data_IF_229734505086
#
_entry.id   IF_229734505086
#
_cell.length_a   1.000
_cell.length_b   1.000
_cell.length_c   1.000
_cell.angle_alpha   90.00
_cell.angle_beta   90.00
_cell.angle_gamma   90.00
#
_symmetry.space_group_name_H-M   'P 1'
#
loop_
_entity.id
_entity.type
_entity.pdbx_description
1 polymer ?
#
# COMPACT_ATOMS: atom_id res chain seq x y z
N UNK A 1 34.00 68.60 52.52
CA UNK A 1 33.08 68.14 51.54
C UNK A 1 32.73 68.14 50.16
N UNK A 2 32.94 66.63 49.97
CA UNK A 2 33.40 66.16 48.54
C UNK A 2 32.55 65.64 47.29
N UNK A 3 31.51 66.66 46.64
CA UNK A 3 30.33 66.36 46.20
C UNK A 3 30.97 65.14 44.83
N UNK A 4 30.56 63.86 45.00
CA UNK A 4 31.40 62.50 44.05
C UNK A 4 29.77 62.67 42.82
N UNK A 5 30.34 63.25 41.68
CA UNK A 5 29.11 62.92 40.26
C UNK A 5 29.67 61.43 40.10
N UNK A 6 27.88 61.15 39.50
CA UNK A 6 28.11 59.43 39.02
C UNK A 6 27.91 60.18 37.65
N UNK A 7 28.78 59.02 37.01
CA UNK A 7 28.39 58.90 35.26
C UNK A 7 28.25 58.16 35.28
N UNK A 8 27.07 57.48 34.53
CA UNK A 8 26.07 56.55 33.71
C UNK A 8 27.09 55.92 32.47
N UNK A 9 28.03 55.07 32.74
CA UNK A 9 28.15 54.52 31.10
C UNK A 9 27.52 53.60 30.56
N UNK A 10 26.51 53.67 29.25
CA UNK A 10 26.11 52.85 28.61
C UNK A 10 26.71 52.13 27.95
N UNK A 11 26.57 51.02 28.06
CA UNK A 11 27.67 50.19 26.60
C UNK A 11 26.68 49.58 25.77
N UNK A 12 26.72 50.12 24.38
CA UNK A 12 25.87 49.38 23.29
C UNK A 12 26.20 48.06 23.27
N UNK A 13 25.58 46.56 22.94
CA UNK A 13 25.83 45.79 22.90
C UNK A 13 25.19 45.86 21.44
N UNK A 14 26.34 45.62 20.19
CA UNK A 14 26.11 45.18 18.90
C UNK A 14 25.94 43.81 19.08
N UNK A 15 24.01 43.76 18.53
CA UNK A 15 23.78 41.98 17.56
C UNK A 15 24.11 42.25 16.52
N UNK A 16 25.46 41.27 16.42
CA UNK A 16 25.78 39.92 15.22
C UNK A 16 24.59 39.21 14.34
N UNK A 17 23.95 39.42 13.78
CA UNK A 17 22.88 38.66 13.29
C UNK A 17 23.39 37.42 12.32
N UNK A 18 23.98 36.11 12.82
CA UNK A 18 24.08 35.09 11.80
C UNK A 18 23.11 34.29 11.34
N UNK A 19 23.03 34.93 10.09
CA UNK A 19 21.65 34.82 9.10
C UNK A 19 22.54 33.11 8.51
N UNK A 20 21.88 32.31 9.38
CA UNK A 20 22.29 30.82 9.24
C UNK A 20 21.86 30.44 7.86
N UNK A 21 22.50 30.47 6.91
CA UNK A 21 22.21 29.89 5.33
C UNK A 21 21.81 28.12 5.32
N UNK A 22 21.03 27.61 5.61
CA UNK A 22 20.31 26.31 5.35
C UNK A 22 20.82 25.68 4.45
N UNK A 23 21.95 24.69 4.29
CA UNK A 23 22.44 24.19 3.12
C UNK A 23 21.59 22.86 3.18
N UNK A 24 21.35 22.22 1.56
CA UNK A 24 21.02 21.15 1.46
C UNK A 24 21.02 20.13 3.01
N UNK A 25 19.83 19.54 3.36
CA UNK A 25 20.01 18.29 4.29
C UNK A 25 20.83 17.37 3.74
N UNK A 26 22.03 17.16 3.80
CA UNK A 26 22.50 15.96 3.81
C UNK A 26 21.83 14.87 4.22
N UNK A 27 21.40 14.29 3.29
CA UNK A 27 20.84 12.77 3.82
C UNK A 27 21.93 11.61 4.65
N UNK A 28 21.60 11.47 5.58
CA UNK A 28 22.82 10.71 6.16
C UNK A 28 23.38 9.76 5.38
N UNK A 29 24.33 9.64 5.59
CA UNK A 29 25.51 9.14 4.47
C UNK A 29 25.04 7.51 4.30
N UNK A 30 24.33 7.13 5.63
CA UNK A 30 23.89 5.52 5.33
C UNK A 30 22.68 5.35 5.05
N UNK A 31 21.66 6.07 4.50
CA UNK A 31 20.10 6.06 4.50
C UNK A 31 19.98 5.34 2.89
N UNK A 32 19.56 4.59 2.37
CA UNK A 32 19.10 4.11 1.75
C UNK A 32 17.94 4.90 0.46
N UNK A 33 17.96 4.78 -0.61
CA UNK A 33 16.77 4.87 -1.27
C UNK A 33 15.72 4.29 -0.49
N UNK A 34 15.51 3.01 -0.94
CA UNK A 34 14.38 1.97 -0.45
C UNK A 34 15.03 1.41 1.02
N UNK A 35 13.75 1.07 1.62
CA UNK A 35 14.04 0.22 3.06
C UNK A 35 12.72 -0.84 3.01
N UNK A 36 12.93 -2.51 3.06
CA UNK A 36 11.90 -3.33 2.98
C UNK A 36 11.91 -3.82 4.29
N UNK A 37 10.41 -3.48 4.91
CA UNK A 37 10.15 -4.69 6.13
C UNK A 37 9.36 -5.64 6.22
N UNK A 38 10.00 -6.88 6.30
CA UNK A 38 9.62 -8.33 5.66
C UNK A 38 8.54 -8.64 6.88
N UNK A 39 7.50 -9.47 6.75
CA UNK A 39 7.03 -9.71 7.94
C UNK A 39 6.25 -11.06 8.07
N UNK A 40 6.85 -11.70 8.60
CA UNK A 40 6.76 -13.29 8.33
C UNK A 40 5.58 -14.14 8.19
N UNK A 41 4.98 -14.63 8.15
CA UNK A 41 3.52 -15.90 8.13
C UNK A 41 4.34 -16.71 9.50
N UNK A 42 2.89 -17.46 10.02
CA UNK A 42 2.64 -18.11 10.94
C UNK A 42 3.45 -19.51 10.88
N UNK A 43 4.30 -19.91 11.93
CA UNK A 43 5.84 -20.60 12.06
C UNK A 43 6.76 -20.00 11.37
N UNK A 44 7.03 -19.17 10.78
CA UNK A 44 7.68 -19.03 9.92
C UNK A 44 9.10 -18.36 10.37
N UNK A 45 9.16 -18.09 11.76
CA UNK A 45 10.18 -17.52 12.76
C UNK A 45 11.02 -18.52 13.85
N UNK A 46 10.35 -19.91 13.54
CA UNK A 46 11.01 -20.60 14.65
C UNK A 46 12.47 -20.54 14.33
N UNK A 47 13.09 -20.81 13.03
CA UNK A 47 14.57 -20.46 12.48
C UNK A 47 14.45 -18.94 12.16
N UNK A 48 14.79 -17.68 13.36
CA UNK A 48 14.81 -16.56 12.41
C UNK A 48 16.04 -16.03 11.10
N UNK A 49 17.09 -17.31 11.50
CA UNK A 49 18.33 -17.36 10.10
C UNK A 49 17.53 -17.74 9.01
N UNK A 50 16.35 -18.57 8.89
CA UNK A 50 16.12 -18.92 7.30
C UNK A 50 15.39 -17.52 6.75
N UNK A 51 15.64 -17.46 5.68
CA UNK A 51 14.55 -16.14 4.90
C UNK A 51 15.03 -14.93 5.40
N UNK A 52 15.74 -14.57 6.13
CA UNK A 52 16.18 -13.30 6.97
C UNK A 52 15.52 -13.26 7.93
N UNK A 53 14.78 -14.38 7.86
CA UNK A 53 13.83 -14.29 9.05
C UNK A 53 12.35 -13.55 8.67
N UNK A 54 12.05 -13.12 7.04
CA UNK A 54 10.63 -12.47 7.02
C UNK A 54 9.85 -13.72 6.05
N UNK A 55 10.72 -15.33 6.29
CA UNK A 55 9.48 -16.53 5.49
C UNK A 55 10.03 -16.43 4.54
N UNK A 56 9.54 -17.56 3.95
CA UNK A 56 10.31 -17.75 2.09
C UNK A 56 9.60 -16.84 1.51
N UNK A 57 8.29 -16.79 1.40
CA UNK A 57 7.05 -15.96 0.45
C UNK A 57 7.54 -14.23 0.89
N UNK A 58 8.11 -13.86 1.62
CA UNK A 58 8.36 -12.20 2.15
C UNK A 58 9.77 -12.30 1.50
N UNK A 59 10.62 -12.94 1.45
CA UNK A 59 12.00 -12.88 1.15
C UNK A 59 12.23 -13.41 -0.11
N UNK A 60 11.79 -14.00 -0.73
CA UNK A 60 11.38 -14.32 -2.27
C UNK A 60 10.98 -13.01 -3.08
N UNK A 61 10.03 -12.05 -2.89
CA UNK A 61 9.56 -11.30 -3.04
C UNK A 61 10.13 -10.06 -2.44
N UNK A 62 11.22 -10.08 -1.96
CA UNK A 62 12.50 -9.16 -1.51
C UNK A 62 13.79 -9.43 -2.17
N UNK A 63 14.04 -10.65 -2.74
CA UNK A 63 15.24 -11.06 -3.96
C UNK A 63 14.37 -10.49 -5.05
N UNK A 64 13.40 -11.00 -5.63
CA UNK A 64 13.27 -9.96 -6.98
C UNK A 64 12.94 -8.81 -7.24
N UNK A 65 12.62 -8.06 -5.94
CA UNK A 65 12.34 -6.64 -5.93
C UNK A 65 14.13 -5.75 -5.96
N UNK A 66 14.67 -6.21 -5.05
CA UNK A 66 16.72 -5.93 -4.87
C UNK A 66 16.97 -6.07 -6.12
N UNK A 67 16.67 -6.70 -6.93
CA UNK A 67 17.22 -6.89 -8.47
C UNK A 67 16.90 -6.03 -9.33
N UNK A 68 15.36 -5.33 -9.33
CA UNK A 68 15.03 -4.86 -10.15
C UNK A 68 15.52 -3.14 -9.57
N UNK A 69 15.53 -3.06 -8.24
CA UNK A 69 15.84 -1.97 -7.81
C UNK A 69 17.63 -1.73 -8.30
N UNK A 70 18.15 -2.53 -7.83
CA UNK A 70 19.49 -2.11 -8.73
C UNK A 70 19.71 -2.11 -9.92
N UNK A 71 19.22 -2.67 -10.77
CA UNK A 71 19.10 -2.17 -12.33
C UNK A 71 19.18 -0.89 -12.52
N UNK A 72 18.20 -0.16 -11.34
CA UNK A 72 18.38 1.18 -11.66
C UNK A 72 19.04 2.55 -10.97
N UNK A 73 19.76 1.27 -10.44
CA UNK A 73 20.78 2.36 -9.47
C UNK A 73 20.52 2.63 -8.34
N UNK A 74 19.24 2.34 -7.32
CA UNK A 74 19.01 2.79 -6.15
C UNK A 74 19.18 1.59 -5.12
N UNK A 75 19.31 2.17 -4.41
CA UNK A 75 20.07 1.30 -2.83
C UNK A 75 19.15 0.83 -2.16
N UNK A 76 18.67 -0.26 -1.61
CA UNK A 76 17.76 -1.29 -0.86
C UNK A 76 18.58 -1.82 0.62
N UNK A 77 17.82 -1.55 1.65
CA UNK A 77 18.50 -2.45 2.69
C UNK A 77 16.90 -3.43 2.97
N UNK A 78 16.84 -4.17 3.89
CA UNK A 78 15.98 -4.82 4.39
C UNK A 78 15.96 -5.16 6.11
N UNK A 79 15.08 -5.48 6.72
CA UNK A 79 14.78 -5.94 8.10
C UNK A 79 13.84 -6.97 8.44
N UNK A 80 13.65 -7.57 8.92
CA UNK A 80 12.20 -8.83 9.24
C UNK A 80 11.26 -7.87 10.58
N UNK A 81 10.23 -7.91 10.60
CA UNK A 81 9.64 -7.80 11.88
C UNK A 81 9.73 -8.92 12.88
N UNK A 82 10.29 -8.55 14.11
CA UNK A 82 10.53 -9.14 15.36
C UNK A 82 9.02 -9.54 15.92
N UNK A 83 8.55 -10.51 15.96
CA UNK A 83 7.36 -10.93 16.52
C UNK A 83 7.08 -12.47 16.62
N UNK A 84 6.56 -12.86 17.22
CA UNK A 84 5.91 -14.76 17.79
C UNK A 84 5.32 -14.96 16.61
N UNK A 85 4.80 -14.63 15.65
CA UNK A 85 4.74 -15.66 14.45
C UNK A 85 3.91 -16.67 14.78
N UNK A 86 3.17 -16.91 15.75
CA UNK A 86 2.61 -18.17 16.24
C UNK A 86 1.81 -19.16 15.12
N UNK A 87 2.18 -20.29 15.21
CA UNK A 87 1.44 -21.01 14.22
C UNK A 87 -0.25 -20.89 14.57
N UNK A 88 -0.55 -21.73 12.99
CA UNK A 88 -2.22 -21.69 13.10
C UNK A 88 -2.69 -22.73 14.03
N UNK A 89 -3.83 -22.89 14.83
CA UNK A 89 -4.00 -23.67 16.06
C UNK A 89 -4.82 -24.98 15.15
N UNK A 90 -4.18 -25.94 15.48
CA UNK A 90 -4.84 -27.18 14.74
C UNK A 90 -6.63 -27.92 14.78
N UNK A 91 -7.00 -27.65 15.87
CA UNK A 91 -7.96 -27.59 15.82
C UNK A 91 -9.08 -26.36 16.04
N UNK A 92 -8.65 -25.06 15.90
CA UNK A 92 -9.63 -23.50 16.08
C UNK A 92 -10.22 -23.91 17.09
N UNK A 93 -9.65 -23.97 18.25
CA UNK A 93 -10.30 -23.56 19.52
C UNK A 93 -10.25 -22.07 20.06
N UNK A 94 -10.88 -21.60 20.67
CA UNK A 94 -11.01 -20.00 21.23
C UNK A 94 -10.00 -19.69 21.99
N UNK A 95 -9.40 -20.47 22.69
CA UNK A 95 -8.06 -20.04 23.10
C UNK A 95 -6.62 -20.32 22.30
N UNK A 96 -6.62 -21.27 21.52
CA UNK A 96 -5.47 -20.98 20.33
C UNK A 96 -5.74 -19.86 19.11
N UNK A 97 -6.85 -19.80 18.77
CA UNK A 97 -7.39 -18.38 18.09
C UNK A 97 -6.78 -16.88 18.95
N UNK A 98 -7.18 -17.21 20.12
CA UNK A 98 -6.89 -15.93 21.34
C UNK A 98 -4.94 -15.65 21.09
N UNK A 99 -4.28 -16.78 20.85
CA UNK A 99 -2.97 -16.77 20.80
C UNK A 99 -2.72 -16.07 19.96
N UNK A 100 -3.01 -16.89 18.38
CA UNK A 100 -2.51 -16.26 17.14
C UNK A 100 -3.06 -14.56 16.79
N UNK A 101 -4.16 -13.75 17.55
CA UNK A 101 -4.46 -12.83 17.62
C UNK A 101 -3.63 -12.13 18.12
N UNK A 102 -3.15 -12.45 19.50
CA UNK A 102 -2.27 -11.57 20.04
C UNK A 102 -0.85 -11.80 19.47
N UNK A 103 -0.82 -13.08 18.45
CA UNK A 103 0.74 -12.81 17.90
C UNK A 103 0.73 -11.46 16.89
N UNK A 104 -0.75 -11.75 16.54
CA UNK A 104 -0.84 -10.08 15.28
C UNK A 104 -0.91 -8.98 15.96
N UNK A 105 -1.53 -8.86 16.88
CA UNK A 105 -1.19 -7.38 17.43
C UNK A 105 0.09 -7.33 17.97
N UNK A 106 1.05 -8.15 18.74
CA UNK A 106 2.64 -7.88 18.48
C UNK A 106 2.76 -7.66 17.71
N UNK A 107 2.78 -8.49 16.57
CA UNK A 107 3.31 -8.05 15.17
C UNK A 107 2.92 -6.90 14.70
N UNK A 108 1.78 -6.53 14.63
CA UNK A 108 1.51 -4.57 14.35
C UNK A 108 2.13 -4.02 15.30
N UNK A 109 1.98 -4.17 16.40
CA UNK A 109 3.48 -2.86 17.39
C UNK A 109 4.44 -2.88 17.08
N UNK A 110 5.40 -3.95 17.01
CA UNK A 110 6.51 -4.42 16.55
C UNK A 110 6.98 -3.78 15.10
N UNK A 111 5.89 -4.20 14.25
CA UNK A 111 6.37 -2.85 13.19
C UNK A 111 5.81 -1.76 12.83
N UNK A 112 5.07 -0.96 13.61
CA UNK A 112 4.47 0.40 13.90
C UNK A 112 5.99 1.07 14.33
N UNK A 113 6.72 0.30 15.60
CA UNK A 113 8.07 0.67 16.27
C UNK A 113 9.34 1.09 15.37
N UNK A 114 9.01 -0.30 14.67
CA UNK A 114 10.03 -0.73 13.31
C UNK A 114 9.99 0.86 12.20
N UNK A 115 9.35 0.79 11.91
CA UNK A 115 8.75 1.88 10.85
C UNK A 115 9.11 3.11 11.28
N UNK A 116 8.58 3.48 12.71
CA UNK A 116 9.15 4.91 13.20
C UNK A 116 10.61 4.89 13.69
N UNK A 117 11.07 4.12 13.95
CA UNK A 117 12.77 4.11 14.50
C UNK A 117 13.67 4.29 12.90
N UNK A 118 13.23 3.77 11.87
CA UNK A 118 13.47 3.52 10.77
C UNK A 118 12.95 5.40 10.08
N UNK A 119 12.12 5.81 10.02
CA UNK A 119 11.68 6.96 9.24
C UNK A 119 12.04 8.28 9.86
N UNK A 120 12.19 7.78 11.50
CA UNK A 120 12.92 8.85 11.88
C UNK A 120 14.68 9.46 11.60
N UNK A 121 15.19 7.85 11.56
CA UNK A 121 16.72 8.39 11.10
C UNK A 121 16.80 8.09 9.75
N UNK A 122 15.79 8.05 8.78
CA UNK A 122 16.11 7.60 7.36
C UNK A 122 14.85 8.56 6.72
N UNK A 123 14.16 10.01 7.01
CA UNK A 123 13.38 10.98 6.70
C UNK A 123 12.79 11.15 5.38
N UNK A 124 14.08 10.63 4.47
CA UNK A 124 14.29 10.48 2.80
C UNK A 124 13.94 9.35 2.09
N UNK A 125 13.75 8.47 2.89
CA UNK A 125 14.28 6.83 2.43
C UNK A 125 12.64 6.83 1.89
N UNK A 126 12.50 5.50 0.99
CA UNK A 126 10.71 5.11 1.52
C UNK A 126 10.54 3.85 2.15
N UNK A 127 9.69 3.41 2.52
CA UNK A 127 9.77 2.06 2.82
C UNK A 127 8.51 1.29 2.21
N UNK A 128 8.93 0.37 1.61
CA UNK A 128 8.09 -1.18 1.28
C UNK A 128 7.48 -2.08 2.63
N UNK A 129 6.43 -2.26 3.04
CA UNK A 129 5.73 -3.44 3.52
C UNK A 129 5.39 -4.48 2.62
N UNK A 130 6.05 -5.70 3.60
CA UNK A 130 5.36 -6.87 3.19
C UNK A 130 5.10 -8.32 3.62
N UNK A 131 3.93 -8.50 3.82
CA UNK A 131 3.21 -9.20 4.83
C UNK A 131 2.93 -10.38 3.89
N UNK A 132 2.66 -11.91 4.68
CA UNK A 132 2.12 -13.03 4.08
C UNK A 132 1.40 -13.86 5.44
N UNK A 133 0.39 -14.36 5.14
CA UNK A 133 -1.13 -14.62 6.13
C UNK A 133 -0.82 -13.80 7.62
N UNK A 134 -0.63 -14.80 8.50
CA UNK A 134 -0.52 -13.72 9.42
C UNK A 134 0.43 -12.56 9.37
N UNK A 135 1.27 -12.67 8.81
CA UNK A 135 2.43 -11.07 8.35
C UNK A 135 1.99 -9.98 7.52
N UNK A 136 0.94 -10.92 6.98
CA UNK A 136 -0.40 -9.61 5.38
C UNK A 136 -1.10 -9.18 7.07
N UNK A 137 -1.78 -9.59 7.90
CA UNK A 137 -2.45 -9.27 9.05
C UNK A 137 -1.80 -8.05 9.45
N UNK A 138 -0.84 -8.12 10.07
CA UNK A 138 0.30 -6.93 10.75
C UNK A 138 0.24 -6.19 9.80
N UNK A 139 0.54 -6.19 8.77
CA UNK A 139 0.91 -5.35 7.34
C UNK A 139 -0.38 -4.17 7.37
N UNK A 140 -1.06 -4.70 7.45
CA UNK A 140 -2.78 -4.20 6.83
C UNK A 140 -3.07 -3.55 7.90
N UNK A 141 -3.19 -3.72 9.13
CA UNK A 141 -3.80 -2.65 9.90
C UNK A 141 -2.55 -2.15 10.32
N UNK A 142 -2.09 -1.90 9.92
CA UNK A 142 -0.52 -0.71 9.80
C UNK A 142 -1.29 0.32 9.16
N UNK A 143 -1.68 0.00 8.05
CA UNK A 143 -2.46 0.85 6.74
C UNK A 143 -2.80 1.55 6.89
N UNK A 144 -3.71 1.51 7.74
CA UNK A 144 -4.74 2.63 8.30
C UNK A 144 -3.76 4.00 8.79
N UNK A 145 -2.50 3.98 9.87
CA UNK A 145 -2.53 4.76 10.32
C UNK A 145 -1.01 5.10 9.34
N UNK A 146 -1.14 4.69 8.35
CA UNK A 146 0.33 4.97 7.60
C UNK A 146 -0.24 5.91 6.27
N UNK A 147 -1.53 5.99 6.48
CA UNK A 147 -1.99 5.90 5.06
C UNK A 147 -1.56 7.68 4.51
N UNK A 148 -0.96 8.45 5.36
CA UNK A 148 -0.39 9.56 5.27
C UNK A 148 0.93 9.97 5.23
N UNK A 149 1.53 8.36 5.29
CA UNK A 149 3.10 8.83 6.00
C UNK A 149 3.52 8.89 4.65
N UNK A 150 4.64 9.98 4.45
CA UNK A 150 5.19 10.29 3.10
C UNK A 150 6.23 9.07 2.86
N UNK A 151 6.76 8.52 3.61
CA UNK A 151 7.66 7.45 3.27
C UNK A 151 6.98 6.23 3.06
N UNK A 152 6.15 5.83 2.98
CA UNK A 152 5.27 4.94 2.80
C UNK A 152 4.93 4.78 1.71
N UNK A 153 5.98 3.88 0.43
CA UNK A 153 6.17 3.84 -0.75
C UNK A 153 4.76 2.81 -1.56
N UNK A 154 4.94 1.62 -1.26
CA UNK A 154 3.93 0.62 -1.73
C UNK A 154 3.84 -0.95 -0.24
N UNK A 155 2.62 -1.26 -0.05
CA UNK A 155 2.77 -2.55 0.64
C UNK A 155 2.12 -4.00 -0.37
N UNK A 156 3.06 -4.84 0.16
CA UNK A 156 2.91 -6.49 -0.41
C UNK A 156 1.93 -7.18 0.81
N UNK A 157 0.33 -7.50 0.34
CA UNK A 157 -0.02 -8.57 1.75
C UNK A 157 -0.06 -9.82 0.43
N UNK A 158 0.15 -10.78 0.84
CA UNK A 158 0.23 -11.90 0.30
C UNK A 158 -1.05 -13.11 1.00
N UNK A 159 -1.69 -13.84 0.36
CA UNK A 159 -2.53 -14.35 1.50
C UNK A 159 -3.24 -13.77 2.84
N UNK A 160 -3.51 -12.63 2.84
CA UNK A 160 -4.06 -11.57 3.90
C UNK A 160 -5.66 -12.18 4.34
N UNK A 161 -5.61 -12.51 5.63
CA UNK A 161 -6.06 -12.91 6.51
C UNK A 161 -7.75 -11.33 6.61
N UNK A 162 -6.85 -10.40 6.84
CA UNK A 162 -7.59 -9.18 7.19
C UNK A 162 -8.51 -8.89 5.88
N UNK A 163 -8.24 -9.34 4.24
CA UNK A 163 -8.66 -8.76 2.92
C UNK A 163 -10.03 -8.35 3.04
N UNK A 164 -10.34 -7.50 2.29
CA UNK A 164 -11.60 -7.21 2.20
C UNK A 164 -11.79 -6.97 0.78
N UNK A 165 -12.07 -7.80 -0.09
CA UNK A 165 -12.32 -7.33 -2.06
C UNK A 165 -13.18 -6.24 -2.00
N UNK A 166 -13.28 -5.80 -1.63
CA UNK A 166 -13.67 -4.23 -1.79
C UNK A 166 -13.08 -3.14 -1.59
N UNK A 167 -11.52 -3.42 -0.70
CA UNK A 167 -10.49 -2.50 -0.43
C UNK A 167 -10.31 -1.84 -2.00
N UNK A 168 -9.93 -0.56 -1.93
CA UNK A 168 -9.39 -0.27 -3.04
C UNK A 168 -7.91 -0.64 -3.50
N UNK A 169 -7.39 -1.88 -3.33
CA UNK A 169 -5.59 -2.51 -3.25
C UNK A 169 -5.72 -2.39 -5.00
N UNK A 170 -4.38 -2.84 -5.46
CA UNK A 170 -4.88 -3.67 -6.33
C UNK A 170 -4.60 -5.07 -6.30
N UNK A 171 -5.85 -5.30 -6.89
CA UNK A 171 -5.91 -7.04 -6.34
C UNK A 171 -5.56 -7.56 -7.35
N UNK A 172 -4.50 -9.01 -7.15
CA UNK A 172 -3.58 -10.13 -7.95
C UNK A 172 -4.55 -11.39 -7.76
N UNK A 173 -4.01 -12.49 -8.42
CA UNK A 173 -4.76 -13.76 -8.20
C UNK A 173 -5.80 -14.06 -8.36
N UNK A 174 -6.14 -15.53 -8.87
CA UNK A 174 -7.45 -16.14 -8.76
C UNK A 174 -8.60 -16.10 -8.55
N UNK A 175 -8.35 -15.56 -7.16
CA UNK A 175 -10.05 -15.10 -6.34
C UNK A 175 -10.44 -13.56 -7.47
N UNK A 176 -9.73 -13.24 -8.15
CA UNK A 176 -10.24 -11.73 -8.67
C UNK A 176 -11.16 -12.44 -9.80
N UNK A 177 -10.95 -13.25 -10.52
CA UNK A 177 -11.85 -14.09 -11.05
C UNK A 177 -13.26 -13.64 -11.35
N UNK A 178 -13.78 -14.53 -9.93
CA UNK A 178 -14.98 -14.53 -8.88
C UNK A 178 -15.35 -13.33 -8.35
N UNK A 179 -16.35 -12.66 -8.87
CA UNK A 179 -17.38 -11.33 -8.21
C UNK A 179 -17.40 -11.70 -6.49
N UNK A 180 -16.74 -11.31 -5.52
CA UNK A 180 -17.24 -11.17 -4.07
C UNK A 180 -16.29 -12.50 -3.54
N UNK A 181 -15.65 -12.72 -4.09
CA UNK A 181 -14.48 -14.06 -3.53
C UNK A 181 -13.41 -13.06 -3.28
N UNK A 182 -12.54 -14.00 -2.27
CA UNK A 182 -11.24 -13.40 -1.26
C UNK A 182 -11.17 -12.87 -0.27
N UNK A 183 -12.61 -12.72 0.29
CA UNK A 183 -12.40 -12.10 1.89
C UNK A 183 -12.09 -12.97 3.06
N UNK A 184 -11.31 -12.29 3.27
CA UNK A 184 -10.62 -12.98 4.30
C UNK A 184 -10.93 -13.40 5.45
N UNK A 185 -10.43 -14.53 6.48
CA UNK A 185 -10.97 -15.23 7.66
C UNK A 185 -11.39 -14.00 8.65
N UNK A 186 -10.73 -13.19 9.17
CA UNK A 186 -10.85 -12.27 10.24
C UNK A 186 -12.10 -11.62 9.85
N UNK A 187 -12.73 -10.71 9.22
CA UNK A 187 -13.85 -10.37 8.51
C UNK A 187 -14.95 -11.43 8.70
N UNK A 188 -15.07 -12.62 8.82
CA UNK A 188 -16.46 -13.34 9.14
C UNK A 188 -16.56 -13.19 10.76
N UNK A 189 -15.54 -12.38 11.66
CA UNK A 189 -15.19 -12.22 13.15
C UNK A 189 -14.73 -10.93 13.15
N UNK A 190 -15.12 -10.09 12.46
CA UNK A 190 -14.42 -8.58 13.11
C UNK A 190 -13.94 -8.63 14.22
N UNK A 191 -15.33 -8.30 14.80
CA UNK A 191 -15.20 -8.01 16.41
C UNK A 191 -13.82 -8.74 17.42
N UNK A 192 -13.79 -9.86 17.34
CA UNK A 192 -13.23 -10.97 17.70
C UNK A 192 -11.99 -10.82 17.09
N UNK A 193 -11.95 -10.72 16.04
CA UNK A 193 -10.59 -10.74 15.26
C UNK A 193 -9.85 -9.41 15.12
N UNK A 194 -10.47 -8.19 15.49
CA UNK A 194 -9.68 -7.01 15.23
C UNK A 194 -9.89 -6.44 13.62
N UNK A 195 -10.71 -7.26 13.38
CA UNK A 195 -10.17 -6.54 11.66
C UNK A 195 -10.22 -5.36 11.23
N UNK A 196 -9.46 -4.64 10.72
CA UNK A 196 -9.64 -3.40 10.01
C UNK A 196 -10.71 -3.18 8.97
N UNK A 197 -11.85 -1.46 9.19
CA UNK A 197 -12.32 -1.24 8.36
C UNK A 197 -11.63 -0.90 6.54
N UNK A 198 -12.37 -0.92 6.08
CA UNK A 198 -11.64 -0.98 4.73
C UNK A 198 -10.66 0.21 4.09
N UNK A 199 -9.75 -0.57 3.45
CA UNK A 199 -8.29 0.80 3.34
C UNK A 199 -8.44 2.18 2.83
N UNK A 200 -8.29 3.21 3.17
CA UNK A 200 -8.55 4.51 2.74
C UNK A 200 -8.14 4.79 1.28
N UNK A 201 -8.31 5.44 0.00
CA UNK A 201 -8.27 4.88 -1.49
C UNK A 201 -6.47 5.51 -1.36
N UNK A 202 -6.26 6.39 -0.67
CA UNK A 202 -4.85 6.66 -0.30
C UNK A 202 -3.73 6.34 -0.21
N UNK A 203 -3.96 4.87 0.77
CA UNK A 203 -3.25 3.59 0.52
C UNK A 203 -3.15 2.16 -0.11
N UNK A 204 -4.74 2.59 -0.18
CA UNK A 204 -5.15 0.73 -1.18
C UNK A 204 -4.87 1.37 -2.42
N UNK A 205 -4.42 2.31 -3.21
CA UNK A 205 -3.69 2.45 -4.30
C UNK A 205 -2.35 2.47 -4.38
N UNK A 206 -1.72 2.02 -3.50
CA UNK A 206 -0.35 2.00 -2.72
C UNK A 206 0.22 0.47 -2.65
N UNK A 207 -1.02 -0.47 -2.68
CA UNK A 207 -1.37 -2.00 -1.67
C UNK A 207 -1.58 -3.15 -2.70
N UNK A 208 -0.89 -3.87 -2.95
CA UNK A 208 -1.11 -4.60 -3.89
C UNK A 208 -1.37 -6.60 -2.85
N UNK A 209 -2.74 -6.22 -3.40
CA UNK A 209 -3.39 -7.26 -2.33
C UNK A 209 -3.29 -8.93 -3.66
N UNK A 210 -2.64 -9.93 -2.61
CA UNK A 210 -2.50 -10.94 -3.60
C UNK A 210 -3.40 -12.08 -2.95
N UNK A 211 -4.20 -12.51 -3.50
CA UNK A 211 -4.50 -14.11 -3.31
C UNK A 211 -5.41 -15.10 -4.17
N UNK A 212 -5.60 -16.30 -3.82
CA UNK A 212 -5.78 -17.37 -5.09
C UNK A 212 -7.19 -17.80 -4.50
N UNK A 213 -7.83 -18.07 -5.46
CA UNK A 213 -9.20 -19.04 -4.97
C UNK A 213 -9.13 -20.22 -4.34
N UNK A 214 -9.84 -20.42 -3.34
CA UNK A 214 -9.63 -21.55 -2.49
C UNK A 214 -8.68 -21.29 -1.22
N UNK A 215 -8.11 -20.09 -1.07
CA UNK A 215 -6.81 -20.17 0.23
C UNK A 215 -7.94 -20.01 1.15
N UNK A 216 -7.54 -20.77 2.28
CA UNK A 216 -8.09 -21.19 3.24
C UNK A 216 -7.74 -19.63 4.71
N UNK A 217 -7.45 -18.63 4.10
CA UNK A 217 -6.86 -17.50 5.02
C UNK A 217 -7.14 -16.35 4.14
N UNK A 218 -7.22 -16.37 2.85
CA UNK A 218 -7.60 -15.25 2.27
C UNK A 218 -8.84 -14.71 1.01
N UNK A 219 -9.46 -16.00 0.89
CA UNK A 219 -10.96 -16.55 0.40
C UNK A 219 -11.40 -17.76 1.24
N UNK A 220 -11.46 -17.00 2.39
CA UNK A 220 -12.17 -17.83 3.60
C UNK A 220 -14.24 -18.35 3.46
N UNK A 221 -13.96 -19.53 3.55
CA UNK A 221 -15.24 -19.98 3.37
C UNK A 221 -15.97 -20.13 4.76
N UNK A 222 -16.97 -19.56 5.05
CA UNK A 222 -17.69 -19.20 6.35
C UNK A 222 -18.49 -21.13 6.72
N UNK A 223 -18.74 -21.25 5.65
CA UNK A 223 -20.16 -22.58 5.21
C UNK A 223 -19.06 -24.04 5.23
N UNK A 224 -17.32 -23.96 4.93
CA UNK A 224 -16.94 -24.83 4.81
C UNK A 224 -17.17 -25.70 6.95
N UNK A 225 -17.09 -27.12 6.85
CA UNK A 225 -17.38 -27.67 8.09
C UNK A 225 -15.44 -27.78 8.78
N UNK A 226 -14.69 -27.67 7.61
CA UNK A 226 -12.86 -27.74 8.12
C UNK A 226 -12.45 -27.21 7.02
N UNK A 227 -10.94 -26.83 7.34
CA UNK A 227 -10.21 -26.49 6.71
C UNK A 227 -9.49 -27.47 6.05
N UNK A 228 -10.05 -27.46 4.86
CA UNK A 228 -9.64 -29.01 3.40
C UNK A 228 -7.88 -28.72 3.54
N UNK A 229 -7.57 -30.06 3.24
CA UNK A 229 -5.80 -30.19 2.44
C UNK A 229 -5.53 -28.96 1.25
N UNK A 230 -6.79 -29.18 0.13
CA UNK A 230 -6.56 -28.38 -0.72
C UNK A 230 -6.63 -26.90 -0.26
N UNK A 231 -6.89 -26.69 0.66
CA UNK A 231 -6.94 -24.89 0.69
C UNK A 231 -5.37 -24.57 1.54
N UNK A 232 -5.29 -25.36 2.11
CA UNK A 232 -3.66 -25.51 2.51
C UNK A 232 -3.04 -25.47 1.50
N UNK A 233 -3.02 -26.53 0.75
CA UNK A 233 -2.36 -26.77 -0.61
C UNK A 233 -2.12 -25.34 -1.49
N UNK A 234 -3.14 -24.77 -1.30
CA UNK A 234 -2.83 -23.25 -2.14
C UNK A 234 -2.42 -22.49 -1.51
N UNK A 235 -2.79 -22.00 -0.05
CA UNK A 235 -2.13 -21.48 1.26
C UNK A 235 -1.25 -21.32 1.46
N UNK A 236 -0.05 -22.49 0.69
CA UNK A 236 1.26 -23.18 0.92
C UNK A 236 2.13 -22.88 -0.62
N UNK A 237 1.60 -22.56 -1.76
CA UNK A 237 1.80 -22.64 -2.89
C UNK A 237 2.19 -21.43 -3.20
N UNK A 238 1.90 -19.87 -2.60
CA UNK A 238 2.56 -18.93 -3.28
C UNK A 238 4.01 -18.93 -3.16
N UNK A 239 5.04 -17.90 -4.16
CA UNK A 239 6.27 -17.54 -4.38
C UNK A 239 6.90 -18.80 -4.60
N UNK A 240 6.54 -20.17 -5.33
CA UNK A 240 7.18 -21.19 -6.09
C UNK A 240 7.38 -21.02 -7.23
N UNK A 241 6.74 -19.83 -7.95
CA UNK A 241 7.67 -19.66 -9.82
C UNK A 241 8.63 -18.56 -9.49
N UNK A 242 9.52 -19.26 -10.90
CA UNK A 242 10.80 -18.34 -10.90
C UNK A 242 10.57 -16.97 -10.93
N UNK A 243 9.73 -16.19 -11.36
CA UNK A 243 8.52 -14.62 -11.01
C UNK A 243 7.19 -14.67 -10.10
N UNK A 244 7.32 -13.92 -9.70
CA UNK A 244 6.05 -13.75 -9.46
C UNK A 244 5.39 -12.60 -10.31
N UNK A 245 3.84 -12.71 -9.77
CA UNK A 245 3.22 -12.12 -10.35
C UNK A 245 3.11 -10.51 -10.20
N UNK A 246 3.40 -10.07 -9.25
CA UNK A 246 3.09 -9.22 -8.26
C UNK A 246 4.53 -8.15 -7.81
N UNK A 247 5.52 -9.04 -8.47
CA UNK A 247 7.36 -8.50 -8.75
C UNK A 247 7.03 -7.26 -9.29
N UNK A 248 6.68 -7.56 -10.63
CA UNK A 248 6.48 -5.82 -11.74
C UNK A 248 5.50 -5.30 -11.13
N UNK A 249 4.00 -5.23 -10.84
CA UNK A 249 3.24 -4.25 -9.98
C UNK A 249 3.80 -3.61 -9.10
N UNK A 250 4.66 -4.46 -8.19
CA UNK A 250 4.94 -3.92 -6.92
C UNK A 250 6.51 -2.74 -7.38
N UNK A 251 7.21 -3.15 -8.62
CA UNK A 251 8.11 -2.22 -9.11
C UNK A 251 7.89 -1.20 -9.53
N UNK A 252 6.66 -1.18 -10.30
CA UNK A 252 6.07 0.00 -10.80
C UNK A 252 5.92 1.52 -9.69
N UNK A 253 4.84 0.87 -8.75
CA UNK A 253 5.13 1.59 -7.51
C UNK A 253 5.72 2.42 -6.72
N UNK A 254 7.05 1.91 -6.77
CA UNK A 254 8.48 2.29 -6.24
C UNK A 254 9.17 3.34 -7.64
N UNK A 255 8.53 3.11 -8.81
CA UNK A 255 9.40 4.04 -9.80
C UNK A 255 9.29 5.55 -8.98
N UNK A 256 10.27 6.22 -9.50
CA UNK A 256 10.07 8.15 -9.21
C UNK A 256 9.02 8.52 -10.09
N UNK A 257 7.74 8.99 -9.41
CA UNK A 257 7.52 10.11 -10.16
C UNK A 257 8.01 10.67 -11.31
N UNK A 258 8.39 10.75 -12.92
CA UNK A 258 8.86 11.48 -13.46
C UNK A 258 7.84 12.52 -13.05
N UNK A 259 8.41 13.73 -12.34
CA UNK A 259 7.93 15.18 -12.25
C UNK A 259 8.49 15.66 -13.64
N UNK A 260 7.38 16.06 -14.56
CA UNK A 260 7.40 16.52 -15.80
C UNK A 260 8.33 17.96 -15.24
N UNK A 261 9.46 18.90 -15.70
CA UNK A 261 9.65 20.11 -15.07
C UNK A 261 8.65 20.86 -15.52
N UNK A 262 7.93 21.69 -15.39
CA UNK A 262 6.97 22.80 -15.35
C UNK A 262 7.46 23.16 -16.51
N UNK A 263 6.57 22.30 -17.74
CA UNK A 263 7.06 23.64 -18.74
C UNK A 263 6.48 24.33 -18.66
N UNK A 264 7.70 25.89 -19.02
CA UNK A 264 7.69 27.43 -18.48
C UNK A 264 6.42 27.82 -19.37
N UNK A 265 5.17 28.21 -18.53
CA UNK A 265 4.28 28.97 -19.42
C UNK A 265 4.75 29.83 -20.10
N UNK A 266 4.43 29.53 -21.68
CA UNK A 266 4.80 30.29 -22.95
C UNK A 266 4.20 31.77 -22.13
N UNK A 267 5.38 32.58 -22.05
CA UNK A 267 4.89 34.27 -21.86
C UNK A 267 4.22 34.35 -22.94
N UNK A 268 2.73 34.12 -23.28
CA UNK A 268 2.12 35.17 -24.08
C UNK A 268 2.33 36.97 -24.05
N UNK A 269 3.25 37.41 -24.98
CA UNK A 269 3.01 38.96 -24.68
C UNK A 269 1.63 39.87 -24.78
N UNK A 270 1.56 40.19 -23.85
CA UNK A 270 0.28 41.19 -23.74
C UNK A 270 0.19 42.11 -24.81
N UNK A 271 -0.56 42.06 -26.29
CA UNK A 271 -0.78 43.02 -27.01
C UNK A 271 -1.09 44.36 -26.34
N UNK A 272 -0.80 45.24 -26.21
CA UNK A 272 -0.49 46.61 -25.63
C UNK A 272 -1.35 47.28 -26.70
N UNK A 273 -2.14 46.98 -27.51
CA UNK A 273 -3.32 47.39 -28.67
C UNK A 273 -4.32 47.76 -28.00
N UNK A 274 -5.16 48.65 -28.08
CA UNK A 274 -6.52 49.27 -28.02
C UNK A 274 -7.56 48.29 -28.00
N UNK A 275 -8.09 48.01 -26.87
CA UNK A 275 -9.07 46.68 -26.36
C UNK A 275 -10.67 47.40 -27.72
N UNK A 276 -10.77 46.55 -28.28
CA UNK A 276 -11.90 46.82 -29.63
C UNK A 276 -13.54 46.94 -28.26
N UNK A 277 -14.66 48.25 -28.60
CA UNK A 277 -15.61 48.13 -27.64
C UNK A 277 -16.88 46.72 -27.99
N UNK A 278 -17.41 46.89 -26.95
CA UNK A 278 -18.29 45.15 -26.39
C UNK A 278 -18.52 44.83 -28.41
N UNK A 279 -18.89 44.61 -29.09
CA UNK A 279 -19.66 43.69 -29.76
C UNK A 279 -20.61 42.84 -29.60
N UNK A 280 -22.39 43.39 -29.98
CA UNK A 280 -23.15 42.86 -29.92
C UNK A 280 -23.76 41.97 -30.15
N UNK A 281 -24.13 40.85 -29.67
CA UNK A 281 -24.14 39.33 -29.83
C UNK A 281 -25.12 38.92 -30.82
N UNK A 282 -24.04 38.97 -32.35
CA UNK A 282 -24.80 38.45 -33.27
C UNK A 282 -25.59 36.69 -33.32
N UNK A 283 -27.09 36.68 -33.50
CA UNK A 283 -27.64 35.23 -33.41
C UNK A 283 -27.35 34.63 -34.22
N UNK A 284 -26.56 33.47 -34.63
CA UNK A 284 -26.45 32.95 -35.52
C UNK A 284 -27.59 31.45 -35.01
N UNK A 285 -28.15 30.96 -35.91
CA UNK A 285 -29.23 30.18 -36.00
C UNK A 285 -28.13 28.77 -36.10
N UNK A 286 -28.77 28.05 -34.88
CA UNK A 286 -27.90 26.33 -35.11
C UNK A 286 -28.77 25.68 -36.38
N UNK A 287 -27.76 25.11 -36.89
CA UNK A 287 -28.14 23.91 -37.99
C UNK A 287 -29.33 22.89 -37.46
N UNK A 288 -29.96 22.61 -37.76
CA UNK A 288 -31.01 21.65 -37.41
C UNK A 288 -30.68 19.89 -38.16
N UNK A 289 -30.24 19.04 -37.22
CA UNK A 289 -30.29 18.00 -37.40
C UNK A 289 -30.98 17.31 -37.91
N UNK A 290 -31.42 16.64 -39.21
CA UNK A 290 -32.73 15.35 -39.74
C UNK A 290 -32.54 14.31 -39.27
N UNK A 291 -33.54 14.18 -38.24
CA UNK A 291 -34.10 12.84 -37.73
C UNK A 291 -34.70 11.81 -39.03
N UNK A 292 -32.97 11.02 -39.24
CA UNK A 292 -34.10 9.54 -40.50
C UNK A 292 -34.04 8.40 -39.37
N UNK A 293 -35.70 8.11 -39.01
CA UNK A 293 -35.98 6.70 -38.85
C UNK A 293 -36.03 5.46 -39.40
N UNK A 294 -34.87 4.63 -38.67
CA UNK A 294 -35.24 3.45 -39.53
C UNK A 294 -35.81 2.43 -38.27
N UNK A 295 -37.48 2.23 -38.74
CA UNK A 295 -38.25 0.96 -37.80
C UNK A 295 -37.39 -0.26 -37.94
N UNK A 296 -37.11 -0.99 -37.07
CA UNK A 296 -36.25 -2.16 -36.70
C UNK A 296 -37.60 -2.91 -35.85
N UNK A 297 -38.83 -3.52 -36.88
CA UNK A 297 -40.01 -4.47 -36.49
C UNK A 297 -39.12 -5.77 -35.56
N UNK A 298 -39.29 -5.54 -34.48
CA UNK A 298 -39.08 -6.92 -33.73
C UNK A 298 -40.74 -7.91 -33.63
N UNK A 299 -40.18 -9.02 -34.14
CA UNK A 299 -41.04 -10.53 -34.31
C UNK A 299 -40.79 -11.21 -32.97
N UNK A 300 -41.86 -11.11 -32.28
CA UNK A 300 -41.57 -12.38 -31.44
C UNK A 300 -41.16 -14.21 -31.26
N UNK A 301 -39.75 -14.89 -30.98
CA UNK A 301 -39.55 -15.53 -31.30
C UNK A 301 -40.66 -17.27 -30.49
N UNK A 302 -41.17 -17.80 -31.48
CA UNK A 302 -41.23 -18.85 -31.27
C UNK A 302 -40.75 -19.97 -29.86
N UNK A 303 -41.81 -20.12 -29.07
CA UNK A 303 -41.33 -21.54 -28.06
C UNK A 303 -41.78 -22.65 -28.75
N UNK A 304 -40.35 -24.02 -28.26
CA UNK A 304 -40.67 -25.09 -29.32
C UNK A 304 -41.38 -25.85 -28.35
N UNK A 305 -42.04 -26.31 -28.71
CA UNK A 305 -43.27 -27.17 -28.11
C UNK A 305 -42.60 -28.99 -27.34
N UNK A 306 -42.80 -29.44 -26.56
CA UNK A 306 -42.16 -30.64 -25.86
C UNK A 306 -41.92 -32.21 -26.89
N UNK A 307 -41.27 -32.82 -27.60
CA UNK A 307 -41.40 -34.02 -27.72
C UNK A 307 -41.13 -34.89 -26.57
N UNK A 308 -42.49 -35.93 -26.84
CA UNK A 308 -42.89 -37.12 -26.22
C UNK A 308 -41.67 -38.45 -26.82
N UNK A 309 -40.52 -38.56 -26.45
CA UNK A 309 -40.25 -40.09 -26.46
C UNK A 309 -39.69 -40.46 -25.21
#
# INVERSE_FOLDING_TARGET
>A
MLRRMWALAASAVLGSTVIGLAGPASAAPDCPDLHWIGVAGSGERDNPTLNGGMGRVVYRSLQDISRLVAQDGRTMTAEPVVYPAVEVPADGDLLGWGGFMSSVDTGVAALANQYTAFTQRCPQSKVVLAGYSQGAMVVHRNLHALATSPNLAAALLVADGDRLPTDPTINLGTATMVPGAGKGVAQDWPILAHAPAPLPPTVGSRTISVCDRGDAVCDYDPDADEVTAAAIAVHTSYARSASQPWTWPLYQLLMPTVTNPAVPNPTVPIPTGPVPGPQAPTLQASPQNPLTGTETSVQPAEEPAPTLG
#
